data_IF_065543837647
#
_entry.id   IF_065543837647
#
_cell.length_a   1.000
_cell.length_b   1.000
_cell.length_c   1.000
_cell.angle_alpha   90.00
_cell.angle_beta   90.00
_cell.angle_gamma   90.00
#
_symmetry.space_group_name_H-M   'P 1'
#
loop_
_entity.id
_entity.type
_entity.pdbx_description
1 polymer ?
#
# COMPACT_ATOMS: atom_id res chain seq x y z
N UNK A 1 0.86 50.52 -20.44
CA UNK A 1 2.18 50.78 -20.65
C UNK A 1 2.50 50.05 -19.31
N UNK A 2 2.79 48.71 -19.39
CA UNK A 2 4.18 48.57 -18.60
C UNK A 2 5.21 48.99 -17.52
N UNK A 3 4.92 47.84 -16.41
CA UNK A 3 6.20 48.02 -15.29
C UNK A 3 6.05 46.80 -14.53
N UNK A 4 6.98 45.64 -15.19
CA UNK A 4 8.38 45.21 -15.04
C UNK A 4 8.23 44.30 -13.60
N UNK A 5 8.19 43.06 -14.20
CA UNK A 5 8.72 42.22 -12.89
C UNK A 5 9.87 42.44 -12.51
N UNK A 6 10.57 41.73 -10.98
CA UNK A 6 11.52 41.39 -10.71
C UNK A 6 11.33 40.04 -9.81
N UNK A 7 10.70 39.14 -10.18
CA UNK A 7 10.83 37.68 -9.28
C UNK A 7 12.54 36.99 -9.38
N UNK A 8 13.44 37.45 -8.43
CA UNK A 8 14.78 36.65 -8.57
C UNK A 8 14.28 35.20 -8.93
N UNK A 9 15.20 34.98 -9.54
CA UNK A 9 15.40 33.31 -10.15
C UNK A 9 17.03 33.21 -9.23
N UNK A 10 16.93 32.77 -8.00
CA UNK A 10 18.42 31.63 -7.45
C UNK A 10 18.62 30.78 -8.40
N UNK A 11 18.98 30.83 -9.10
CA UNK A 11 20.17 29.18 -9.83
C UNK A 11 21.03 28.81 -8.53
N UNK A 12 20.87 27.65 -8.55
CA UNK A 12 21.62 26.67 -7.73
C UNK A 12 22.36 25.82 -8.57
N UNK A 13 23.29 25.80 -8.94
CA UNK A 13 24.60 25.15 -10.07
C UNK A 13 24.83 24.25 -9.13
N UNK A 14 24.19 22.67 -9.21
CA UNK A 14 24.98 21.47 -8.56
C UNK A 14 25.39 20.94 -9.50
N UNK A 15 26.66 20.67 -9.12
CA UNK A 15 27.62 19.59 -9.89
C UNK A 15 27.24 18.40 -10.05
N UNK A 16 27.54 18.08 -11.15
CA UNK A 16 27.79 16.53 -11.50
C UNK A 16 28.40 15.81 -11.60
N UNK A 17 29.09 14.99 -10.54
CA UNK A 17 30.02 14.26 -10.07
C UNK A 17 29.57 12.73 -10.65
N UNK A 18 29.96 12.49 -11.90
CA UNK A 18 29.52 11.01 -12.99
C UNK A 18 30.57 9.95 -11.81
N UNK A 19 29.97 9.46 -11.05
CA UNK A 19 30.45 7.92 -10.55
C UNK A 19 30.22 6.57 -11.14
N UNK A 20 30.99 6.28 -12.19
CA UNK A 20 30.57 4.44 -13.16
C UNK A 20 30.63 3.59 -11.73
N UNK A 21 29.45 2.55 -12.02
CA UNK A 21 29.55 1.30 -11.96
C UNK A 21 29.66 0.74 -10.65
N UNK A 22 28.21 -0.39 -10.20
CA UNK A 22 27.86 -1.28 -10.58
C UNK A 22 26.38 -1.72 -10.45
N UNK A 23 26.37 -2.13 -11.32
CA UNK A 23 24.35 -2.60 -11.65
C UNK A 23 24.83 -4.32 -10.77
N UNK A 24 24.50 -3.89 -9.12
CA UNK A 24 24.54 -5.27 -8.15
C UNK A 24 22.77 -5.75 -8.36
N UNK A 25 22.36 -6.75 -9.19
CA UNK A 25 21.29 -7.32 -9.02
C UNK A 25 21.44 -7.46 -7.83
N UNK A 26 20.50 -6.72 -6.80
CA UNK A 26 20.26 -6.99 -5.40
C UNK A 26 18.66 -7.74 -5.48
N UNK A 27 19.44 -9.29 -5.32
CA UNK A 27 18.91 -10.28 -5.27
C UNK A 27 18.69 -9.98 -3.57
N UNK A 28 16.97 -9.74 -3.05
CA UNK A 28 16.77 -9.76 -1.87
C UNK A 28 17.03 -10.82 -0.89
N UNK A 29 17.15 -10.91 -0.09
CA UNK A 29 17.36 -11.86 0.58
C UNK A 29 16.86 -12.58 0.92
N UNK A 30 15.67 -13.60 1.49
CA UNK A 30 14.42 -14.46 2.08
C UNK A 30 14.57 -13.99 3.18
N UNK A 31 14.07 -12.78 4.05
CA UNK A 31 13.64 -12.16 5.29
C UNK A 31 13.60 -10.79 5.61
N UNK A 32 13.81 -9.98 4.62
CA UNK A 32 14.27 -8.56 4.62
C UNK A 32 13.10 -8.49 5.59
N UNK A 33 13.24 -7.34 7.16
CA UNK A 33 12.43 -7.25 8.36
C UNK A 33 10.95 -6.35 7.33
N UNK A 34 10.22 -7.55 7.68
CA UNK A 34 9.23 -6.95 7.57
C UNK A 34 8.78 -5.76 8.58
N UNK A 35 8.42 -4.43 8.27
CA UNK A 35 8.68 -3.43 9.14
C UNK A 35 7.61 -3.12 9.89
N UNK A 36 8.48 -2.67 11.43
CA UNK A 36 7.86 -2.38 12.67
C UNK A 36 6.16 -2.02 12.65
N UNK A 37 5.17 -3.18 12.91
CA UNK A 37 3.66 -2.09 13.30
C UNK A 37 2.94 -2.72 11.92
N UNK A 38 3.51 -3.95 11.12
CA UNK A 38 3.07 -4.47 9.87
C UNK A 38 2.29 -5.79 10.17
N UNK A 39 0.96 -5.66 10.93
CA UNK A 39 0.41 -6.97 10.87
C UNK A 39 -1.11 -7.22 10.10
N UNK A 40 -0.66 -8.16 9.15
CA UNK A 40 -1.35 -8.68 8.07
C UNK A 40 -3.04 -8.52 8.62
N UNK A 41 -3.43 -8.90 9.59
CA UNK A 41 -4.76 -9.32 10.57
C UNK A 41 -5.38 -7.65 10.86
N UNK A 42 -4.64 -7.27 11.17
CA UNK A 42 -4.44 -5.37 11.44
C UNK A 42 -5.22 -4.67 9.88
N UNK A 43 -4.50 -4.88 9.35
CA UNK A 43 -4.36 -4.13 8.17
C UNK A 43 -5.53 -4.94 7.23
N UNK A 44 -6.02 -5.97 7.19
CA UNK A 44 -6.74 -6.72 6.70
C UNK A 44 -8.37 -6.17 7.57
N UNK A 45 -8.47 -5.94 8.59
CA UNK A 45 -9.64 -5.62 9.11
C UNK A 45 -9.46 -4.01 8.75
N UNK A 46 -8.86 -3.56 8.86
CA UNK A 46 -8.85 -1.66 8.31
C UNK A 46 -9.39 -2.18 6.85
N UNK A 47 -9.30 -2.68 5.76
CA UNK A 47 -9.89 -3.09 4.22
C UNK A 47 -11.29 -3.76 4.76
N UNK A 48 -10.96 -4.78 4.84
CA UNK A 48 -13.12 -4.95 5.39
C UNK A 48 -13.80 -4.23 5.57
N UNK A 49 -13.24 -2.74 7.02
CA UNK A 49 -14.26 -2.09 7.27
C UNK A 49 -14.37 -1.13 6.69
N UNK A 50 -13.30 -0.48 5.73
CA UNK A 50 -13.48 0.72 4.43
C UNK A 50 -14.65 0.11 3.26
N UNK A 51 -14.32 -1.22 2.82
CA UNK A 51 -14.81 -1.61 2.01
C UNK A 51 -16.41 -1.47 2.36
N UNK A 52 -16.97 -2.33 3.13
CA UNK A 52 -18.01 -2.44 4.32
C UNK A 52 -18.71 -1.33 4.12
N UNK A 53 -17.94 0.12 5.05
CA UNK A 53 -18.78 1.86 5.21
C UNK A 53 -19.13 2.11 3.67
N UNK A 54 -17.93 1.94 2.30
CA UNK A 54 -18.33 2.49 1.11
C UNK A 54 -19.42 2.13 -0.14
N UNK A 55 -19.49 0.60 0.67
CA UNK A 55 -20.12 -0.24 -0.40
C UNK A 55 -21.80 -0.82 0.43
N UNK A 56 -21.79 -0.56 1.72
CA UNK A 56 -22.80 -0.86 2.49
C UNK A 56 -22.78 -2.84 2.35
N UNK A 57 -21.77 -3.18 2.63
CA UNK A 57 -21.98 -4.56 2.33
C UNK A 57 -21.87 -5.34 3.32
N UNK A 58 -21.54 -4.41 4.21
CA UNK A 58 -21.54 -5.34 5.62
C UNK A 58 -20.77 -6.65 6.65
N UNK A 59 -19.96 -6.69 5.95
CA UNK A 59 -18.53 -7.37 5.96
C UNK A 59 -18.44 -7.57 6.86
N UNK A 60 -17.78 -8.86 7.60
CA UNK A 60 -16.98 -8.90 8.71
C UNK A 60 -15.78 -9.65 8.42
N UNK A 61 -14.75 -9.03 9.46
CA UNK A 61 -13.83 -10.00 8.82
C UNK A 61 -13.23 -11.56 9.65
N UNK A 62 -12.78 -12.46 9.00
CA UNK A 62 -12.93 -13.79 9.03
C UNK A 62 -11.38 -14.29 9.46
N UNK A 63 -10.70 -13.79 8.15
CA UNK A 63 -9.17 -14.00 8.43
C UNK A 63 -8.45 -13.59 7.81
N UNK A 64 -6.76 -13.64 7.65
CA UNK A 64 -6.19 -13.46 6.17
C UNK A 64 -5.24 -14.35 6.27
N UNK A 65 -4.92 -14.88 4.88
CA UNK A 65 -3.68 -15.62 4.04
C UNK A 65 -2.94 -15.15 2.20
N UNK A 66 -1.92 -15.38 2.53
CA UNK A 66 -0.77 -14.69 1.49
C UNK A 66 -0.80 -13.25 1.36
N UNK A 67 0.05 -12.86 2.33
CA UNK A 67 0.08 -11.53 2.60
C UNK A 67 1.80 -11.26 1.45
N UNK A 68 2.19 -10.49 0.63
CA UNK A 68 3.10 -10.24 0.10
C UNK A 68 3.01 -8.61 0.23
N UNK A 69 4.29 -8.04 0.64
CA UNK A 69 4.53 -6.98 0.62
C UNK A 69 5.52 -6.25 -0.16
N UNK A 70 5.36 -5.04 -0.80
CA UNK A 70 6.61 -4.50 -1.02
C UNK A 70 6.70 -2.88 -1.44
N UNK A 71 7.47 -2.04 -1.08
CA UNK A 71 7.94 -0.83 -1.40
C UNK A 71 6.98 -0.16 -2.62
N UNK A 72 5.93 1.02 -2.44
CA UNK A 72 5.69 1.53 -3.11
C UNK A 72 5.61 3.44 -3.33
N UNK A 73 5.58 3.72 -4.18
CA UNK A 73 5.66 5.14 -3.76
C UNK A 73 5.75 5.69 -2.42
N UNK A 74 6.72 5.59 -1.77
CA UNK A 74 6.73 6.35 -0.89
C UNK A 74 6.42 5.44 0.41
N UNK A 75 5.56 4.39 0.59
CA UNK A 75 5.02 3.78 1.43
C UNK A 75 4.85 1.94 1.07
N UNK A 76 4.25 1.78 1.72
CA UNK A 76 4.04 -0.01 1.24
C UNK A 76 2.89 -0.65 0.65
N UNK A 77 2.97 -1.61 -0.15
CA UNK A 77 1.97 -1.74 -0.36
C UNK A 77 1.55 -2.92 -0.34
N UNK A 78 0.61 -3.83 -0.08
CA UNK A 78 0.26 -4.93 0.54
C UNK A 78 -0.79 -5.43 -0.24
N UNK A 79 -0.68 -6.80 -0.96
CA UNK A 79 -1.34 -7.72 -1.45
C UNK A 79 -2.14 -8.89 -0.62
N UNK A 80 -3.40 -9.19 -0.25
CA UNK A 80 -3.61 -9.98 0.79
C UNK A 80 -4.82 -10.97 0.20
N UNK A 81 -5.05 -11.96 1.00
CA UNK A 81 -6.44 -12.63 0.22
C UNK A 81 -6.98 -12.47 1.87
N UNK A 82 -8.08 -11.69 2.05
CA UNK A 82 -8.88 -12.07 3.02
C UNK A 82 -10.10 -12.54 3.11
N UNK A 83 -10.24 -13.60 4.00
CA UNK A 83 -11.58 -13.68 4.11
C UNK A 83 -12.51 -13.59 5.06
N UNK A 84 -13.73 -12.74 4.44
CA UNK A 84 -14.94 -12.34 5.04
C UNK A 84 -16.03 -13.12 5.04
N UNK A 85 -17.00 -12.56 6.13
CA UNK A 85 -18.56 -13.55 6.02
C UNK A 85 -19.19 -12.03 5.92
N UNK A 86 -20.40 -12.28 4.88
CA UNK A 86 -21.64 -11.37 4.96
C UNK A 86 -22.49 -11.12 5.90
N UNK A 87 -23.55 -10.61 6.19
CA UNK A 87 -24.57 -10.46 7.40
C UNK A 87 -25.31 -11.57 7.56
N UNK A 88 -25.73 -12.89 6.31
CA UNK A 88 -25.95 -14.12 6.47
C UNK A 88 -25.09 -15.02 7.16
N UNK A 89 -23.77 -14.94 7.28
CA UNK A 89 -22.79 -15.62 7.78
C UNK A 89 -21.85 -15.81 6.37
N UNK A 90 -22.21 -16.45 5.20
CA UNK A 90 -21.63 -16.89 4.42
C UNK A 90 -20.28 -15.98 3.88
N UNK A 91 -19.12 -17.01 3.84
CA UNK A 91 -17.93 -16.42 3.61
C UNK A 91 -17.33 -16.38 2.36
N UNK A 92 -16.47 -15.89 2.25
CA UNK A 92 -15.74 -15.38 0.51
C UNK A 92 -14.80 -14.74 0.89
N UNK A 93 -13.56 -15.55 -0.92
CA UNK A 93 -12.25 -14.87 -0.21
C UNK A 93 -12.12 -13.64 -1.55
N UNK A 94 -11.85 -12.86 -0.86
CA UNK A 94 -11.25 -11.69 -1.48
C UNK A 94 -9.56 -10.94 -1.62
N UNK A 95 -9.03 -10.87 -2.74
CA UNK A 95 -7.77 -10.44 -3.36
C UNK A 95 -7.77 -8.88 -2.88
N UNK A 96 -7.30 -8.23 -1.83
CA UNK A 96 -7.28 -6.94 -1.29
C UNK A 96 -5.88 -6.27 -1.26
N UNK A 97 -6.04 -4.97 -2.12
CA UNK A 97 -4.71 -4.21 -1.77
C UNK A 97 -5.36 -3.50 -1.23
N UNK A 98 -3.79 -2.76 -0.34
CA UNK A 98 -3.68 -1.72 0.55
C UNK A 98 -2.58 -0.63 0.21
N UNK A 99 -2.18 0.47 0.76
CA UNK A 99 -0.83 1.34 0.83
C UNK A 99 -1.25 1.94 2.19
N UNK A 100 -0.22 1.94 2.81
CA UNK A 100 0.50 2.61 3.74
C UNK A 100 1.20 2.92 3.91
N UNK A 101 1.90 3.98 5.01
CA UNK A 101 3.33 4.12 5.39
C UNK A 101 3.27 3.72 7.08
N UNK A 102 4.22 3.13 7.24
CA UNK A 102 4.32 2.29 9.01
C UNK A 102 4.40 3.24 9.75
N UNK A 103 4.19 3.21 11.34
CA UNK A 103 3.92 3.66 11.52
C UNK A 103 3.56 5.50 11.72
N UNK A 104 2.62 6.13 10.92
CA UNK A 104 1.97 6.71 10.43
C UNK A 104 -0.14 6.27 10.62
N UNK A 105 -0.46 7.13 10.01
CA UNK A 105 -1.93 7.23 9.62
C UNK A 105 -2.23 7.05 8.45
N UNK A 106 -1.68 7.62 7.87
CA UNK A 106 -1.53 6.89 5.98
C UNK A 106 -2.12 6.06 5.19
N UNK A 107 -2.83 5.60 5.78
CA UNK A 107 -3.50 4.02 4.90
C UNK A 107 -4.91 4.41 3.99
N UNK A 108 -4.67 3.56 3.09
CA UNK A 108 -5.62 3.59 1.85
C UNK A 108 -6.04 2.22 1.34
N UNK A 109 -7.29 2.12 0.82
CA UNK A 109 -7.88 0.78 0.08
C UNK A 109 -7.80 1.21 -1.16
N UNK A 110 -7.08 0.14 -1.45
CA UNK A 110 -6.38 0.87 -3.30
C UNK A 110 -7.15 -0.42 -4.16
N UNK A 111 -8.06 -1.44 -3.35
CA UNK A 111 -8.45 -2.36 -4.22
C UNK A 111 -9.34 -3.07 -3.48
N UNK A 112 -10.90 -3.94 -3.51
CA UNK A 112 -11.31 -5.16 -3.10
C UNK A 112 -11.99 -5.80 -3.89
N UNK A 113 -11.09 -7.18 -4.51
CA UNK A 113 -12.16 -7.78 -5.34
C UNK A 113 -12.12 -9.52 -5.23
N UNK A 114 -13.58 -9.84 -5.08
CA UNK A 114 -14.03 -11.08 -4.67
C UNK A 114 -13.48 -12.15 -5.64
N UNK A 115 -12.51 -13.45 -5.07
CA UNK A 115 -12.08 -14.30 -5.79
C UNK A 115 -13.21 -15.18 -6.30
N UNK A 116 -12.97 -15.87 -7.48
CA UNK A 116 -13.82 -16.78 -8.00
C UNK A 116 -13.38 -18.02 -7.97
N UNK A 117 -13.82 -18.78 -7.25
CA UNK A 117 -13.15 -20.23 -7.40
C UNK A 117 -13.66 -20.99 -8.57
N UNK A 118 -13.21 -21.33 -9.27
CA UNK A 118 -13.79 -22.07 -10.88
C UNK A 118 -14.03 -23.59 -10.75
#
# INVERSE_FOLDING_TARGET
MRSLAAVLFVVLATSVAAGAASSARSVDPPGADKPTGTHPPQIARFAVLVYSMNRDAKLKYVGVSGSDVRPHQGGMRYKMVVTAADAGGATARYQVLVWGIPGTYQWMLLGFKKIKIN
#
